data_IF_336129398169
#
_entry.id   IF_336129398169
#
_cell.length_a   1.000
_cell.length_b   1.000
_cell.length_c   1.000
_cell.angle_alpha   90.00
_cell.angle_beta   90.00
_cell.angle_gamma   90.00
#
_symmetry.space_group_name_H-M   'P 1'
#
loop_
_entity.id
_entity.type
_entity.pdbx_description
1 polymer ?
#
# COMPACT_ATOMS: atom_id res chain seq x y z
N UNK A 1 -33.53 8.24 19.43
CA UNK A 1 -32.51 9.13 18.90
C UNK A 1 -30.98 8.82 19.31
N UNK A 2 -30.62 7.93 20.56
CA UNK A 2 -29.32 7.95 20.54
C UNK A 2 -28.83 6.90 19.82
N UNK A 3 -29.66 6.00 18.99
CA UNK A 3 -29.06 4.83 17.86
C UNK A 3 -28.69 5.61 16.70
N UNK A 4 -29.54 6.66 16.29
CA UNK A 4 -28.71 7.44 15.36
C UNK A 4 -27.91 8.10 15.01
N UNK A 5 -27.51 8.62 16.62
CA UNK A 5 -26.40 9.59 17.13
C UNK A 5 -25.20 8.67 17.15
N UNK A 6 -25.00 7.01 17.03
CA UNK A 6 -24.46 6.23 17.13
C UNK A 6 -24.04 5.80 16.02
N UNK A 7 -25.08 5.22 15.70
CA UNK A 7 -24.36 5.33 13.52
C UNK A 7 -24.20 6.65 12.91
N UNK A 8 -24.26 7.69 13.15
CA UNK A 8 -23.59 8.72 12.49
C UNK A 8 -22.53 8.91 12.70
N UNK A 9 -22.03 8.83 13.77
CA UNK A 9 -20.61 8.87 14.51
C UNK A 9 -19.37 7.40 13.86
N UNK A 10 -20.43 6.69 14.03
CA UNK A 10 -19.79 5.30 13.24
C UNK A 10 -19.28 5.61 12.37
N UNK A 11 -20.39 5.71 11.21
CA UNK A 11 -19.67 6.26 9.74
C UNK A 11 -19.09 6.87 9.25
N UNK A 12 -18.77 8.29 10.25
CA UNK A 12 -18.25 9.41 10.24
C UNK A 12 -16.37 8.83 10.62
N UNK A 13 -16.46 8.24 11.53
CA UNK A 13 -15.31 7.41 12.01
C UNK A 13 -14.91 6.54 10.84
N UNK A 14 -15.39 5.37 10.39
CA UNK A 14 -15.08 4.77 9.47
C UNK A 14 -14.40 5.47 8.78
N UNK A 15 -15.38 6.49 7.74
CA UNK A 15 -14.63 6.93 6.29
C UNK A 15 -13.96 8.13 6.53
N UNK A 16 -13.51 8.70 8.16
CA UNK A 16 -12.26 9.04 8.26
C UNK A 16 -10.96 8.31 8.30
N UNK A 17 -11.32 6.94 8.73
CA UNK A 17 -10.16 6.27 8.91
C UNK A 17 -9.89 6.12 8.12
N UNK A 18 -10.71 5.57 6.72
CA UNK A 18 -10.69 5.06 5.53
C UNK A 18 -9.60 6.33 4.44
N UNK A 19 -9.97 7.08 4.52
CA UNK A 19 -9.05 8.31 4.37
C UNK A 19 -7.89 8.63 4.53
N UNK A 20 -7.80 8.65 5.86
CA UNK A 20 -6.45 8.27 6.08
C UNK A 20 -5.56 7.08 6.13
N UNK A 21 -6.21 6.20 5.83
CA UNK A 21 -5.49 4.68 5.45
C UNK A 21 -5.29 5.08 4.17
N UNK A 22 -6.13 5.61 3.58
CA UNK A 22 -5.90 5.50 1.76
C UNK A 22 -4.19 6.86 1.71
N UNK A 23 -4.47 7.73 2.37
CA UNK A 23 -3.62 8.85 1.98
C UNK A 23 -2.35 8.79 2.37
N UNK A 24 -2.11 7.62 3.59
CA UNK A 24 -1.01 6.70 4.09
C UNK A 24 -0.45 5.89 3.33
N UNK A 25 -1.25 4.78 2.45
CA UNK A 25 -0.83 3.87 1.47
C UNK A 25 -0.49 4.64 0.18
N UNK A 26 -0.56 5.77 -0.21
CA UNK A 26 -0.33 6.77 -1.16
C UNK A 26 0.58 7.25 -0.83
N UNK A 27 0.85 7.89 0.59
CA UNK A 27 2.33 8.50 0.51
C UNK A 27 3.52 7.82 0.67
N UNK A 28 3.03 6.47 1.21
CA UNK A 28 4.38 5.45 1.70
C UNK A 28 4.67 5.22 -0.20
N UNK A 29 3.97 4.52 -0.87
CA UNK A 29 4.01 4.34 -2.29
C UNK A 29 4.61 5.16 -3.29
N UNK A 30 4.13 6.39 -3.26
CA UNK A 30 4.51 7.48 -3.69
C UNK A 30 6.08 8.02 -3.41
N UNK A 31 6.43 7.80 -1.72
CA UNK A 31 7.75 7.98 -1.26
C UNK A 31 9.06 7.15 -1.78
N UNK A 32 8.20 5.97 -1.74
CA UNK A 32 9.38 4.42 -2.55
C UNK A 32 9.72 4.84 -3.88
N UNK A 33 8.72 5.31 -4.49
CA UNK A 33 8.96 5.29 -6.23
C UNK A 33 9.53 6.59 -6.01
N UNK A 34 9.70 7.78 -5.41
CA UNK A 34 10.07 9.00 -5.84
C UNK A 34 11.52 8.57 -5.17
N UNK A 35 11.78 8.01 -4.35
CA UNK A 35 13.67 7.81 -3.76
C UNK A 35 13.78 6.41 -5.10
N UNK A 36 13.50 5.70 -5.68
CA UNK A 36 13.59 4.96 -6.73
C UNK A 36 14.32 5.90 -7.72
N UNK A 37 13.25 6.75 -8.45
CA UNK A 37 13.41 6.96 -9.32
C UNK A 37 14.76 8.13 -9.29
N UNK A 38 14.80 8.62 -7.86
CA UNK A 38 16.22 9.66 -7.87
C UNK A 38 17.35 9.42 -7.73
N UNK A 39 17.26 7.76 -7.15
CA UNK A 39 18.45 7.47 -6.60
C UNK A 39 18.70 6.71 -8.37
N UNK A 40 17.96 6.04 -9.26
CA UNK A 40 18.24 5.70 -10.53
C UNK A 40 18.67 6.81 -11.85
N UNK A 41 18.44 8.01 -11.10
CA UNK A 41 19.23 9.50 -11.93
C UNK A 41 19.89 9.30 -11.41
N UNK A 42 20.47 9.53 -10.29
CA UNK A 42 21.80 9.98 -10.17
C UNK A 42 22.70 8.85 -9.93
N UNK A 43 22.62 7.81 -10.04
CA UNK A 43 23.50 6.52 -10.13
C UNK A 43 23.59 6.44 -11.60
N UNK A 44 24.97 6.86 -11.97
CA UNK A 44 25.53 6.20 -13.33
C UNK A 44 25.59 4.67 -12.86
N UNK A 45 24.64 4.10 -14.06
CA UNK A 45 24.69 2.10 -14.17
C UNK A 45 26.38 1.79 -13.85
N UNK A 46 27.06 2.40 -14.14
CA UNK A 46 28.00 1.44 -14.40
C UNK A 46 29.58 1.72 -12.81
N UNK A 47 28.58 2.56 -12.07
CA UNK A 47 29.15 2.69 -10.61
C UNK A 47 28.71 1.85 -9.41
N UNK A 48 27.51 1.38 -9.38
CA UNK A 48 27.13 0.36 -8.31
C UNK A 48 25.51 0.04 -8.85
N UNK A 49 25.61 -0.98 -9.86
CA UNK A 49 24.36 -1.89 -10.13
C UNK A 49 23.59 -2.04 -8.83
N UNK A 50 22.79 -1.70 -7.99
CA UNK A 50 21.97 -2.09 -6.83
C UNK A 50 21.14 -2.00 -7.46
N UNK A 51 20.13 -1.11 -8.80
CA UNK A 51 18.76 -1.69 -8.86
C UNK A 51 19.20 -2.28 -10.42
N UNK A 52 18.07 -3.06 -10.60
CA UNK A 52 18.31 -3.85 -11.73
C UNK A 52 17.66 -3.50 -13.33
N UNK A 53 17.91 -3.56 -14.45
CA UNK A 53 17.63 -2.81 -15.48
C UNK A 53 16.18 -2.91 -15.83
N UNK A 54 15.46 -4.33 -15.46
CA UNK A 54 14.32 -4.48 -15.55
C UNK A 54 13.67 -4.83 -14.43
N UNK A 55 13.43 -3.26 -13.96
CA UNK A 55 12.79 -3.33 -12.62
C UNK A 55 11.29 -2.94 -12.77
N UNK A 56 9.92 -4.15 -12.53
CA UNK A 56 8.90 -3.75 -12.83
C UNK A 56 8.10 -2.63 -11.21
N UNK A 57 7.75 -1.51 -11.83
CA UNK A 57 7.18 -0.25 -11.06
C UNK A 57 5.51 -0.47 -10.97
N UNK A 58 5.18 -1.71 -12.05
CA UNK A 58 3.64 -1.82 -11.96
C UNK A 58 2.90 -1.92 -10.40
N UNK A 59 3.01 -2.84 -9.49
CA UNK A 59 2.95 -3.20 -8.81
C UNK A 59 2.54 -1.80 -7.77
N UNK A 60 3.96 -1.01 -7.27
CA UNK A 60 3.79 0.12 -6.89
C UNK A 60 2.41 1.18 -7.46
N UNK A 61 2.65 1.30 -8.48
CA UNK A 61 1.73 2.53 -9.37
C UNK A 61 0.40 1.96 -9.20
N UNK A 62 -0.04 0.88 -9.25
CA UNK A 62 -1.35 -0.29 -8.79
C UNK A 62 -1.79 0.05 -7.52
N UNK A 63 -0.79 0.41 -6.60
CA UNK A 63 -0.50 0.61 -4.77
C UNK A 63 -1.31 2.09 -4.88
N UNK A 64 -0.43 2.80 -5.90
CA UNK A 64 -0.87 4.15 -5.88
C UNK A 64 -2.58 4.80 -6.87
N UNK A 65 -2.51 4.14 -7.52
CA UNK A 65 -4.23 3.76 -8.28
C UNK A 65 -5.18 3.52 -7.06
N UNK A 66 -4.88 2.42 -7.07
CA UNK A 66 -5.70 1.95 -5.86
C UNK A 66 -6.34 2.98 -4.50
N UNK A 67 -5.51 3.43 -4.18
CA UNK A 67 -5.05 4.47 -2.76
C UNK A 67 -5.64 5.69 -3.51
N UNK A 68 -5.71 6.11 -4.31
CA UNK A 68 -6.09 7.21 -4.91
C UNK A 68 -7.84 7.17 -5.25
N UNK A 69 -8.02 6.17 -5.94
CA UNK A 69 -9.49 5.71 -5.92
C UNK A 69 -10.31 5.73 -4.53
N UNK A 70 -9.61 5.02 -4.13
CA UNK A 70 -10.02 4.76 -1.99
C UNK A 70 -10.58 6.08 -1.61
N UNK A 71 -8.92 6.89 -1.81
CA UNK A 71 -9.28 8.41 -1.20
C UNK A 71 -10.14 8.98 -1.64
N UNK A 72 -10.14 9.57 -3.09
CA UNK A 72 -11.45 10.24 -3.52
C UNK A 72 -12.85 9.83 -3.24
N UNK A 73 -13.37 8.43 -3.69
CA UNK A 73 -14.63 7.62 -2.64
C UNK A 73 -14.66 7.96 -1.51
N UNK A 74 -13.65 7.68 -0.36
CA UNK A 74 -13.73 8.58 0.82
C UNK A 74 -14.01 9.67 1.56
N UNK A 75 -13.16 10.59 0.70
CA UNK A 75 -12.96 11.80 0.76
C UNK A 75 -14.93 12.34 0.20
N UNK A 76 -15.45 12.10 -0.76
CA UNK A 76 -16.90 12.44 -1.04
C UNK A 76 -17.55 11.85 0.05
N UNK A 77 -17.58 10.78 0.66
CA UNK A 77 -18.23 10.12 1.65
C UNK A 77 -18.61 10.71 2.86
N UNK A 78 -17.55 11.03 2.87
CA UNK A 78 -16.04 12.08 4.45
C UNK A 78 -17.30 13.47 4.47
N UNK A 79 -16.97 14.02 3.54
CA UNK A 79 -17.67 15.34 2.98
C UNK A 79 -18.87 15.52 3.13
N UNK A 80 -19.86 14.51 2.65
CA UNK A 80 -21.35 14.35 2.58
C UNK A 80 -21.90 13.94 4.13
N UNK A 81 -21.38 13.45 5.05
CA UNK A 81 -21.11 12.88 6.46
C UNK A 81 -20.96 14.42 7.00
N UNK A 82 -20.16 14.97 7.12
CA UNK A 82 -19.31 16.24 7.69
C UNK A 82 -20.23 17.62 7.37
N UNK A 83 -20.67 17.61 6.11
CA UNK A 83 -21.43 18.98 5.92
C UNK A 83 -22.48 18.98 6.32
N UNK A 84 -23.74 19.56 7.35
CA UNK A 84 -24.57 19.28 7.93
C UNK A 84 -25.98 19.78 7.09
N UNK A 85 -25.79 20.29 5.82
CA UNK A 85 -26.44 21.30 4.72
C UNK A 85 -26.71 19.69 4.08
N UNK A 86 -25.94 19.03 3.47
CA UNK A 86 -26.70 17.68 2.80
C UNK A 86 -27.16 16.79 3.27
N UNK A 87 -27.73 16.62 4.50
CA UNK A 87 -28.97 15.93 5.84
C UNK A 87 -28.66 14.65 5.81
N UNK A 88 -27.25 14.31 4.84
CA UNK A 88 -27.01 12.58 4.79
C UNK A 88 -27.46 12.22 6.43
N UNK A 89 -27.09 12.24 7.23
CA UNK A 89 -27.51 12.19 8.51
C UNK A 89 -28.90 11.68 9.01
N UNK A 90 -29.44 12.65 8.11
CA UNK A 90 -31.59 12.73 8.35
C UNK A 90 -32.08 11.51 7.50
N UNK A 91 -31.36 10.93 6.87
CA UNK A 91 -31.71 9.71 5.57
C UNK A 91 -30.89 8.36 5.71
N UNK A 92 -31.63 7.68 7.02
CA UNK A 92 -30.27 6.47 7.31
C UNK A 92 -30.57 5.90 5.77
N UNK A 93 -31.80 5.64 5.00
CA UNK A 93 -31.82 4.71 3.94
C UNK A 93 -30.60 5.07 2.44
N UNK A 94 -30.32 6.55 2.05
CA UNK A 94 -29.49 7.14 1.30
C UNK A 94 -28.02 6.96 1.81
N UNK A 95 -27.98 7.56 3.12
CA UNK A 95 -26.72 7.24 3.49
C UNK A 95 -25.93 5.73 3.46
N UNK A 96 -26.60 4.86 3.90
CA UNK A 96 -26.74 3.78 3.38
C UNK A 96 -26.17 3.20 2.42
N UNK A 97 -26.90 3.62 1.54
CA UNK A 97 -27.02 3.38 -0.14
C UNK A 97 -25.57 4.14 -0.56
N UNK A 98 -25.45 5.35 -0.37
CA UNK A 98 -24.11 5.99 -0.51
C UNK A 98 -22.84 5.31 -0.39
N UNK A 99 -22.85 5.02 0.93
CA UNK A 99 -21.72 4.37 1.94
C UNK A 99 -21.21 2.83 1.31
N UNK A 100 -22.46 2.08 1.08
CA UNK A 100 -22.14 0.79 0.14
C UNK A 100 -21.87 1.48 -1.26
N UNK A 101 -22.10 2.41 -1.89
CA UNK A 101 -21.79 2.52 -3.93
C UNK A 101 -20.21 3.21 -3.35
N UNK A 102 -19.87 3.91 -2.35
CA UNK A 102 -18.34 4.20 -2.21
C UNK A 102 -17.47 2.90 -1.45
N UNK A 103 -17.80 2.30 -0.30
CA UNK A 103 -17.21 1.24 0.37
C UNK A 103 -17.32 -0.10 -0.93
N UNK A 104 -17.82 -0.48 -1.52
CA UNK A 104 -17.94 -1.49 -2.49
C UNK A 104 -16.77 -1.49 -3.31
N UNK A 105 -16.52 -0.23 -4.41
CA UNK A 105 -15.99 -0.32 -5.13
C UNK A 105 -14.01 0.08 -5.00
N UNK A 106 -14.37 0.37 -3.81
CA UNK A 106 -12.87 0.70 -3.13
C UNK A 106 -12.02 -0.37 -2.52
N UNK A 107 -13.17 -1.22 -1.92
CA UNK A 107 -12.77 -2.67 -1.52
C UNK A 107 -12.63 -3.74 -2.65
N UNK A 108 -13.22 -3.88 -3.94
CA UNK A 108 -12.66 -4.27 -4.88
C UNK A 108 -11.97 -3.73 -5.67
N UNK A 109 -11.40 -2.89 -6.02
CA UNK A 109 -9.91 -2.17 -6.60
C UNK A 109 -8.98 -2.42 -5.41
N UNK A 110 -9.41 -2.35 -4.12
CA UNK A 110 -7.80 -2.56 -3.01
C UNK A 110 -7.52 -4.45 -2.97
N UNK A 111 -8.36 -4.98 -3.26
CA UNK A 111 -8.27 -6.43 -3.51
C UNK A 111 -7.44 -6.58 -4.50
N UNK A 112 -7.95 -6.08 -5.96
CA UNK A 112 -7.57 -6.64 -6.89
C UNK A 112 -6.11 -5.46 -7.12
N UNK A 113 -5.64 -4.49 -6.61
CA UNK A 113 -4.23 -4.49 -6.47
C UNK A 113 -3.19 -5.12 -5.68
N UNK A 114 -3.72 -5.76 -4.70
CA UNK A 114 -3.38 -6.62 -3.80
C UNK A 114 -2.57 -8.08 -4.63
N UNK A 115 -4.18 -8.35 -5.01
CA UNK A 115 -3.74 -9.74 -5.66
C UNK A 115 -2.92 -9.15 -7.02
N UNK A 116 -2.72 -8.24 -7.65
CA UNK A 116 -1.75 -7.59 -8.49
C UNK A 116 -0.06 -8.17 -8.31
N UNK A 117 -0.12 -7.00 -7.24
CA UNK A 117 0.98 -7.23 -6.30
C UNK A 117 1.49 -8.75 -6.14
N UNK A 118 1.19 -9.31 -5.79
CA UNK A 118 1.55 -11.05 -5.18
C UNK A 118 1.56 -11.56 -7.01
N UNK A 119 0.89 -10.95 -7.81
CA UNK A 119 1.55 -11.76 -8.99
C UNK A 119 2.23 -11.54 -9.79
N UNK A 120 2.87 -9.96 -9.20
CA UNK A 120 4.00 -9.64 -9.95
C UNK A 120 5.06 -10.10 -9.39
N UNK A 121 4.99 -10.28 -7.82
CA UNK A 121 6.24 -10.68 -7.06
C UNK A 121 6.79 -12.56 -6.77
N UNK A 122 5.68 -13.22 -7.64
CA UNK A 122 5.81 -14.55 -8.47
C UNK A 122 6.52 -14.70 -9.56
N UNK A 123 7.18 -13.35 -10.19
CA UNK A 123 7.83 -13.06 -11.19
C UNK A 123 9.09 -12.89 -10.91
N UNK A 124 9.82 -13.17 -9.85
CA UNK A 124 11.09 -12.97 -9.32
C UNK A 124 11.74 -14.54 -9.23
N UNK A 125 12.96 -14.74 -9.98
CA UNK A 125 14.24 -13.84 -10.14
C UNK A 125 14.28 -12.95 -11.55
N UNK A 126 13.19 -13.41 -12.52
CA UNK A 126 13.71 -13.26 -13.61
C UNK A 126 13.11 -11.76 -13.94
N UNK A 127 12.39 -10.64 -12.89
CA UNK A 127 11.70 -9.70 -13.03
C UNK A 127 11.45 -9.40 -11.49
N UNK A 128 12.19 -8.21 -10.97
CA UNK A 128 11.85 -7.69 -9.80
C UNK A 128 11.36 -6.78 -9.51
N UNK A 129 10.83 -6.91 -8.58
CA UNK A 129 9.53 -5.61 -7.69
C UNK A 129 10.26 -4.14 -6.83
N UNK A 130 9.42 -3.66 -6.53
CA UNK A 130 10.60 -2.89 -4.73
C UNK A 130 10.43 -3.49 -3.71
N UNK A 131 9.76 -4.51 -3.61
CA UNK A 131 9.02 -5.87 -2.54
C UNK A 131 10.30 -6.97 -3.01
N UNK A 132 10.35 -7.40 -3.48
CA UNK A 132 11.41 -8.66 -3.76
C UNK A 132 12.83 -8.44 -4.02
N UNK A 133 12.63 -7.21 -4.72
CA UNK A 133 14.51 -6.58 -5.11
C UNK A 133 14.93 -6.36 -2.97
N UNK A 134 13.95 -5.51 -2.15
CA UNK A 134 14.32 -4.99 -1.09
C UNK A 134 14.69 -6.37 -0.27
N UNK A 135 13.28 -7.13 -0.06
CA UNK A 135 13.79 -8.52 0.68
C UNK A 135 15.21 -9.08 0.18
N UNK A 136 15.36 -9.03 -1.07
CA UNK A 136 16.67 -10.22 -1.50
C UNK A 136 17.80 -9.47 -0.82
N UNK A 137 18.09 -7.69 -0.76
CA UNK A 137 19.11 -7.31 -0.05
C UNK A 137 18.76 -6.71 1.26
N UNK A 138 17.77 -7.25 1.79
CA UNK A 138 17.28 -7.46 3.83
C UNK A 138 18.05 -8.56 4.04
N UNK A 139 18.70 -9.67 3.23
CA UNK A 139 19.01 -10.76 3.75
C UNK A 139 20.82 -11.51 3.55
N UNK A 140 21.19 -10.05 2.93
CA UNK A 140 22.68 -9.83 2.46
C UNK A 140 23.35 -9.66 4.37
N UNK A 141 23.98 -10.66 4.76
CA UNK A 141 24.55 -10.42 5.98
C UNK A 141 25.73 -8.95 5.57
N UNK A 142 26.35 -8.04 5.45
CA UNK A 142 27.16 -7.25 4.91
C UNK A 142 26.40 -5.94 5.49
N UNK A 143 25.07 -5.99 5.21
CA UNK A 143 24.10 -5.02 5.02
C UNK A 143 23.67 -4.55 6.14
N UNK A 144 23.18 -5.83 7.14
CA UNK A 144 22.48 -6.15 8.09
C UNK A 144 23.23 -5.43 9.28
N UNK A 145 24.85 -5.54 8.86
CA UNK A 145 25.30 -5.43 10.17
C UNK A 145 26.16 -4.14 9.70
N UNK A 146 26.06 -3.15 9.19
CA UNK A 146 26.16 -1.47 8.84
C UNK A 146 25.14 -0.40 9.00
N UNK A 147 23.47 -1.15 8.60
CA UNK A 147 22.60 -0.55 9.09
C UNK A 147 22.32 -0.90 11.01
N UNK A 148 22.71 -0.04 11.82
CA UNK A 148 22.33 0.08 13.57
C UNK A 148 20.92 -0.14 13.46
N UNK A 149 19.95 -0.70 12.98
CA UNK A 149 19.12 -1.03 13.12
C UNK A 149 18.56 -2.13 14.88
N UNK A 150 18.07 -0.91 16.12
CA UNK A 150 17.80 -1.02 17.31
C UNK A 150 17.33 -2.69 17.52
N UNK A 151 17.75 -3.31 18.38
CA UNK A 151 17.02 -4.48 18.69
C UNK A 151 15.60 -4.56 19.15
N UNK A 152 14.96 -3.35 20.27
CA UNK A 152 13.84 -2.72 20.05
C UNK A 152 13.09 -2.41 18.72
N UNK A 153 12.99 -2.26 17.69
CA UNK A 153 12.18 -2.59 16.98
C UNK A 153 12.44 -4.14 15.77
N UNK A 154 11.60 -5.26 16.63
CA UNK A 154 11.11 -6.13 16.16
C UNK A 154 10.54 -6.75 15.12
N UNK A 155 11.27 -6.80 13.92
CA UNK A 155 11.14 -7.11 12.55
C UNK A 155 10.47 -8.69 12.39
N UNK A 156 10.27 -9.71 13.21
CA UNK A 156 9.98 -11.11 13.85
C UNK A 156 9.17 -11.38 12.91
N UNK A 157 7.92 -10.61 12.59
CA UNK A 157 6.70 -10.40 11.34
C UNK A 157 7.72 -10.07 9.98
N UNK A 158 7.82 -8.95 9.57
CA UNK A 158 8.01 -8.66 8.56
C UNK A 158 9.65 -9.24 7.68
N UNK A 159 10.36 -10.04 8.71
CA UNK A 159 11.38 -11.00 7.71
C UNK A 159 10.62 -12.62 7.24
N UNK A 160 9.46 -12.45 7.78
CA UNK A 160 8.64 -13.79 7.55
C UNK A 160 7.28 -12.95 6.31
N UNK A 161 7.49 -11.75 6.20
CA UNK A 161 6.61 -11.18 4.82
C UNK A 161 7.57 -11.55 3.59
N UNK A 162 8.86 -11.65 3.74
CA UNK A 162 9.68 -12.07 2.48
C UNK A 162 10.10 -12.96 2.63
N UNK A 163 9.82 -13.84 3.01
CA UNK A 163 10.16 -15.12 3.09
C UNK A 163 9.03 -15.99 2.93
N UNK A 164 7.57 -15.46 2.62
CA UNK A 164 6.25 -16.05 2.43
C UNK A 164 6.55 -15.44 0.62
N UNK A 165 7.43 -14.72 0.41
CA UNK A 165 7.20 -14.16 -0.84
C UNK A 165 8.41 -13.95 -1.96
N UNK A 166 9.28 -15.49 -1.42
CA UNK A 166 10.40 -15.59 -2.36
C UNK A 166 9.77 -17.02 -1.89
N UNK A 167 9.51 -17.84 -3.24
CA UNK A 167 9.28 -19.76 -2.96
C UNK A 167 10.99 -19.88 -2.74
N UNK A 168 11.32 -20.70 -1.63
CA UNK A 168 12.32 -21.45 -1.73
C UNK A 168 12.69 -22.18 -2.73
N UNK A 169 13.28 -22.02 -3.82
CA UNK A 169 13.81 -22.71 -4.79
C UNK A 169 15.05 -22.52 -4.77
N UNK A 170 16.11 -23.28 -3.82
CA UNK A 170 17.59 -23.50 -4.38
C UNK A 170 18.18 -23.26 -5.33
N UNK A 171 18.95 -21.62 -5.56
CA UNK A 171 19.26 -21.45 -6.78
C UNK A 171 20.26 -22.59 -7.08
N UNK A 172 20.67 -23.26 -8.29
CA UNK A 172 21.50 -24.34 -8.35
C UNK A 172 22.54 -24.06 -9.00
N UNK A 173 23.34 -23.11 -8.67
CA UNK A 173 24.69 -22.45 -8.74
C UNK A 173 25.54 -21.69 -7.34
N UNK A 174 25.82 -22.61 -6.49
CA UNK A 174 27.23 -22.85 -5.91
C UNK A 174 27.12 -23.82 -5.04
#
# INVERSE_FOLDING_TARGET
>A
MAVANLLWITLLAISALTVLLAGATIGSAAYTLQQYKDQKAQNNPWWLPIWTDHFDLNGTKSLIASGSVSLALGLVYFLALAIPRFQVAGRPKLSLAIASATAIPSVVVSVFAIAFVQVLNQKSPDVDTIESWTCRWSQTPAIAKELSVPATFTNEGFGTLCTASVRDEPLPFL
#
